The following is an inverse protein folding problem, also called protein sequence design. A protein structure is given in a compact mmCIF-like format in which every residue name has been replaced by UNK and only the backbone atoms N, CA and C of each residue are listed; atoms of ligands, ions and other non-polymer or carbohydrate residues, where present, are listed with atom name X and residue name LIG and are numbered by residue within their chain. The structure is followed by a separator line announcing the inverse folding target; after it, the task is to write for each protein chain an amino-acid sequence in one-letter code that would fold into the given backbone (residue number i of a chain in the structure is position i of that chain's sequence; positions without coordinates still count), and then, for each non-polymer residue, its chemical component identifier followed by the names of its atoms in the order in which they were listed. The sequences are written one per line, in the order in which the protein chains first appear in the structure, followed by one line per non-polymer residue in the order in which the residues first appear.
data_IF_420933880409
#
_entry.id   IF_420933880409
#
_cell.length_a   1.000
_cell.length_b   1.000
_cell.length_c   1.000
_cell.angle_alpha   90.00
_cell.angle_beta   90.00
_cell.angle_gamma   90.00
#
_symmetry.space_group_name_H-M   'P 1'
#
loop_
_entity.id
_entity.type
_entity.pdbx_description
1 polymer ?
#
# COMPACT_ATOMS: atom_id res chain seq x y z
N UNK A 1 -7.02 -49.96 54.66
CA UNK A 1 -8.13 -48.82 55.42
C UNK A 1 -8.86 -47.78 54.86
N UNK A 2 -10.04 -48.09 54.86
CA UNK A 2 -11.56 -47.78 54.51
C UNK A 2 -11.62 -45.92 54.89
N UNK A 3 -11.79 -45.02 53.94
CA UNK A 3 -12.83 -43.96 54.24
C UNK A 3 -12.95 -42.94 53.29
N UNK A 4 -14.32 -43.40 53.00
CA UNK A 4 -15.26 -42.90 52.08
C UNK A 4 -15.29 -41.21 52.42
N UNK A 5 -15.24 -40.20 51.45
CA UNK A 5 -16.59 -39.08 51.72
C UNK A 5 -17.21 -39.07 50.71
N UNK A 6 -17.99 -38.41 50.50
CA UNK A 6 -19.44 -38.58 49.10
C UNK A 6 -19.86 -37.10 49.91
N UNK A 7 -19.65 -36.48 49.12
CA UNK A 7 -20.87 -35.46 48.77
C UNK A 7 -21.61 -34.97 47.60
N UNK A 8 -23.07 -34.86 47.59
CA UNK A 8 -23.72 -35.33 46.49
C UNK A 8 -24.39 -33.77 45.70
N UNK A 9 -24.74 -34.04 44.21
CA UNK A 9 -25.50 -33.68 43.59
C UNK A 9 -24.62 -31.83 43.09
N UNK A 10 -25.28 -31.66 41.67
CA UNK A 10 -26.54 -31.43 40.92
C UNK A 10 -26.56 -32.32 39.65
N UNK A 11 -27.16 -32.30 39.17
CA UNK A 11 -26.94 -32.51 37.67
C UNK A 11 -28.18 -31.13 36.81
N UNK A 12 -27.96 -31.10 36.02
CA UNK A 12 -28.39 -30.86 34.69
C UNK A 12 -27.44 -29.78 33.44
N UNK A 13 -27.43 -30.53 31.92
CA UNK A 13 -26.79 -29.46 31.13
C UNK A 13 -27.97 -29.15 30.26
N UNK A 14 -27.29 -28.07 29.51
CA UNK A 14 -28.13 -26.75 28.26
C UNK A 14 -26.42 -26.65 27.73
N UNK A 15 -26.64 -27.43 25.93
CA UNK A 15 -27.46 -26.60 25.28
C UNK A 15 -27.13 -25.75 24.12
N UNK A 16 -26.74 -25.83 23.26
CA UNK A 16 -26.66 -24.70 22.07
C UNK A 16 -24.95 -24.22 22.35
N UNK A 17 -24.66 -23.77 21.04
CA UNK A 17 -25.14 -23.33 19.70
C UNK A 17 -23.39 -23.34 18.90
N UNK A 18 -23.62 -23.81 17.69
CA UNK A 18 -22.45 -22.93 17.10
C UNK A 18 -22.37 -22.04 16.41
N UNK A 19 -20.73 -21.50 16.57
CA UNK A 19 -20.64 -19.65 16.28
C UNK A 19 -19.78 -19.67 15.62
N UNK A 20 -19.64 -20.02 13.97
CA UNK A 20 -18.87 -19.57 13.02
C UNK A 20 -18.74 -17.71 13.05
N UNK A 21 -17.85 -17.48 14.15
CA UNK A 21 -17.34 -16.22 14.72
C UNK A 21 -16.79 -15.51 13.36
N UNK A 22 -17.33 -15.31 11.96
CA UNK A 22 -16.79 -14.68 10.64
C UNK A 22 -15.40 -13.68 11.54
N UNK A 23 -14.55 -14.19 10.78
CA UNK A 23 -13.50 -13.26 10.39
C UNK A 23 -13.87 -11.34 9.84
N UNK A 24 -14.06 -10.82 10.91
CA UNK A 24 -13.95 -9.09 10.14
C UNK A 24 -12.90 -9.01 9.43
N UNK A 25 -13.34 -9.22 8.00
CA UNK A 25 -12.33 -8.81 7.00
C UNK A 25 -13.26 -7.42 7.08
N UNK A 26 -11.88 -6.67 7.14
CA UNK A 26 -12.10 -5.15 6.92
C UNK A 26 -12.50 -5.04 5.61
N UNK A 27 -13.43 -4.43 5.20
CA UNK A 27 -13.66 -3.87 3.73
C UNK A 27 -12.62 -3.18 3.73
N UNK A 28 -11.38 -2.68 3.20
CA UNK A 28 -10.35 -1.81 3.24
C UNK A 28 -11.19 -1.29 2.05
N UNK A 29 -11.21 0.33 2.40
CA UNK A 29 -11.87 1.40 1.48
C UNK A 29 -11.06 1.30 -0.32
N UNK A 30 -11.98 0.82 -1.11
CA UNK A 30 -11.68 0.86 -2.42
C UNK A 30 -11.02 2.19 -2.19
N UNK A 31 -9.74 2.27 -2.76
CA UNK A 31 -8.91 3.27 -2.93
C UNK A 31 -8.94 4.53 -3.65
N UNK A 32 -10.14 5.14 -3.30
CA UNK A 32 -10.54 6.31 -3.73
C UNK A 32 -9.08 7.44 -3.75
N UNK A 33 -8.17 6.89 -4.86
CA UNK A 33 -7.16 7.66 -4.59
C UNK A 33 -7.00 8.93 -4.48
N UNK A 34 -5.81 9.52 -3.92
CA UNK A 34 -5.38 10.65 -2.88
C UNK A 34 -5.67 11.43 -4.17
N UNK A 35 -6.29 12.75 -4.26
CA UNK A 35 -6.71 14.08 -4.97
C UNK A 35 -5.97 15.36 -4.03
N UNK A 36 -4.70 15.68 -4.70
CA UNK A 36 -4.06 17.13 -4.58
C UNK A 36 -5.20 18.12 -4.13
N UNK A 37 -5.71 18.52 -2.90
CA UNK A 37 -6.76 19.63 -2.49
C UNK A 37 -6.19 20.54 -3.18
N UNK A 38 -4.69 21.23 -3.28
CA UNK A 38 -4.10 22.02 -3.58
C UNK A 38 -3.16 22.24 -5.04
N UNK A 39 -3.46 22.64 -6.01
CA UNK A 39 -2.60 22.65 -7.13
C UNK A 39 -1.04 23.14 -5.88
N UNK A 40 -0.30 23.37 -5.29
CA UNK A 40 0.67 23.93 -5.23
C UNK A 40 1.29 21.87 -4.34
N UNK A 41 0.39 21.66 -4.33
CA UNK A 41 0.85 19.99 -4.01
C UNK A 41 0.39 19.05 -5.41
N UNK A 42 0.69 19.56 -6.56
CA UNK A 42 0.42 18.74 -7.62
C UNK A 42 1.37 19.66 -8.83
N UNK A 43 2.27 19.11 -9.00
CA UNK A 43 3.20 19.41 -9.93
C UNK A 43 3.34 18.84 -10.68
N UNK A 44 2.90 17.56 -11.12
CA UNK A 44 2.66 17.30 -12.86
C UNK A 44 1.30 16.25 -12.51
N UNK A 45 0.76 16.83 -14.16
CA UNK A 45 -0.40 15.89 -14.59
C UNK A 45 0.21 14.44 -14.68
N UNK A 46 -1.19 13.61 -14.14
CA UNK A 46 -0.78 12.37 -15.44
C UNK A 46 -0.67 11.71 -16.54
N UNK A 47 -1.42 12.84 -17.17
CA UNK A 47 -1.30 12.51 -18.58
C UNK A 47 0.14 13.47 -19.22
N UNK A 48 0.48 13.85 -18.43
CA UNK A 48 1.71 14.49 -19.06
C UNK A 48 2.75 13.90 -18.43
N UNK A 49 2.91 12.55 -17.82
CA UNK A 49 3.94 11.67 -17.95
C UNK A 49 3.95 10.91 -18.96
N UNK A 50 5.61 10.11 -19.03
CA UNK A 50 5.76 9.18 -19.93
C UNK A 50 4.83 7.77 -19.61
N UNK A 51 4.51 7.29 -20.89
CA UNK A 51 3.94 6.52 -21.11
C UNK A 51 4.20 5.31 -20.27
N UNK A 52 5.34 4.75 -20.23
CA UNK A 52 5.87 3.61 -19.15
C UNK A 52 5.59 4.40 -17.64
N UNK A 53 5.52 5.37 -16.88
CA UNK A 53 5.29 6.00 -15.77
C UNK A 53 3.53 5.60 -15.43
N UNK A 54 3.14 6.03 -16.80
CA UNK A 54 1.69 5.55 -16.66
C UNK A 54 1.28 4.10 -16.33
N UNK A 55 1.50 3.11 -17.37
CA UNK A 55 1.48 1.74 -17.47
C UNK A 55 1.92 0.99 -15.87
N UNK A 56 3.03 1.99 -15.08
CA UNK A 56 3.40 1.58 -13.48
C UNK A 56 2.24 2.15 -12.83
N UNK A 57 1.77 3.45 -13.00
CA UNK A 57 0.62 3.64 -12.14
C UNK A 57 -0.50 2.09 -12.67
N UNK A 58 -0.60 2.34 -13.80
CA UNK A 58 -2.26 1.18 -13.94
C UNK A 58 -1.84 -0.25 -13.59
N UNK A 59 -0.45 -0.76 -13.33
CA UNK A 59 0.07 -1.76 -12.32
C UNK A 59 0.11 -1.73 -10.96
N UNK A 60 0.48 -0.28 -10.36
CA UNK A 60 0.43 -0.15 -8.81
C UNK A 60 -1.50 -0.24 -9.16
N UNK A 61 -2.09 -0.03 -9.47
CA UNK A 61 -3.62 0.04 -9.25
C UNK A 61 -4.07 -1.45 -9.35
N UNK A 62 -3.67 -2.26 -9.87
CA UNK A 62 -3.94 -3.48 -10.15
C UNK A 62 -3.16 -4.41 -8.95
N UNK A 63 -2.37 -4.28 -8.52
CA UNK A 63 -1.43 -4.57 -7.08
C UNK A 63 -0.48 -5.81 -7.92
N UNK A 64 -0.22 -5.11 -9.10
CA UNK A 64 0.78 -6.17 -10.18
C UNK A 64 0.43 -7.11 -11.18
N UNK A 65 0.68 -8.31 -11.80
CA UNK A 65 2.18 -8.11 -11.69
C UNK A 65 3.36 -7.31 -11.74
N UNK A 66 4.56 -7.42 -10.87
CA UNK A 66 5.85 -6.18 -11.44
C UNK A 66 6.83 -6.61 -11.74
N UNK A 67 7.37 -5.83 -12.60
CA UNK A 67 8.45 -6.49 -13.92
C UNK A 67 9.80 -6.76 -12.72
N UNK A 68 9.63 -6.27 -11.71
CA UNK A 68 10.84 -6.16 -10.81
C UNK A 68 10.89 -6.71 -9.65
N UNK A 69 11.73 -7.65 -9.29
CA UNK A 69 11.41 -7.97 -7.60
C UNK A 69 11.59 -6.75 -6.53
N UNK A 70 11.93 -5.46 -6.73
CA UNK A 70 12.09 -4.48 -5.58
C UNK A 70 10.98 -3.73 -6.15
N UNK A 71 10.12 -4.09 -6.71
CA UNK A 71 8.72 -3.10 -7.16
C UNK A 71 8.00 -3.45 -5.84
N UNK A 72 7.39 -2.02 -5.09
CA UNK A 72 6.64 -2.29 -3.78
C UNK A 72 7.22 -2.64 -2.41
N UNK A 73 8.47 -2.79 -2.46
CA UNK A 73 9.28 -2.17 -1.46
C UNK A 73 8.94 -1.06 -0.63
N UNK A 74 9.27 -0.83 0.39
CA UNK A 74 9.36 0.01 0.93
C UNK A 74 10.24 1.09 0.59
N UNK A 75 9.79 2.21 0.72
CA UNK A 75 10.92 3.43 0.13
C UNK A 75 10.78 4.66 1.46
N UNK A 76 12.46 4.82 1.89
CA UNK A 76 12.51 4.76 3.58
C UNK A 76 12.35 6.49 3.54
N UNK A 77 12.44 7.20 2.30
CA UNK A 77 12.48 8.86 2.50
C UNK A 77 13.38 9.54 3.49
N UNK A 78 15.25 8.47 3.50
CA UNK A 78 15.59 8.86 4.33
C UNK A 78 16.30 10.26 3.89
N UNK A 79 16.49 10.76 2.70
CA UNK A 79 16.71 12.03 2.55
C UNK A 79 15.73 13.39 2.73
N UNK A 80 14.56 12.78 3.40
CA UNK A 80 13.47 13.24 3.75
C UNK A 80 12.72 14.20 2.70
N UNK A 81 13.06 14.33 1.34
CA UNK A 81 12.24 14.86 -0.10
C UNK A 81 10.32 14.97 0.13
N UNK A 82 10.26 13.72 0.44
CA UNK A 82 8.99 13.70 0.57
C UNK A 82 8.22 14.27 2.36
N UNK A 83 7.10 14.47 2.42
CA UNK A 83 6.86 14.72 3.57
C UNK A 83 7.07 13.73 4.72
N UNK A 84 7.57 14.05 6.02
CA UNK A 84 8.17 12.71 7.11
C UNK A 84 6.81 11.82 7.55
N UNK A 85 6.34 11.37 6.61
CA UNK A 85 5.47 9.81 7.81
C UNK A 85 6.00 8.21 8.53
N UNK A 86 5.50 7.80 9.28
CA UNK A 86 6.41 6.70 9.78
C UNK A 86 6.14 5.26 9.12
N UNK A 87 6.85 4.14 9.66
CA UNK A 87 7.05 3.08 9.15
C UNK A 87 7.37 3.06 7.95
N UNK A 88 6.28 2.37 6.88
CA UNK A 88 6.24 1.48 5.67
C UNK A 88 4.83 2.58 4.76
N UNK A 89 5.42 3.98 4.95
CA UNK A 89 4.27 4.28 4.47
C UNK A 89 4.19 4.50 3.07
N UNK A 90 5.59 4.84 2.58
CA UNK A 90 5.72 4.96 1.27
C UNK A 90 6.67 3.63 0.51
N UNK A 91 5.84 2.90 -0.70
CA UNK A 91 6.41 2.09 -1.78
C UNK A 91 6.94 2.60 -2.75
N UNK A 92 8.12 1.98 -3.52
CA UNK A 92 8.64 2.43 -4.73
C UNK A 92 7.80 1.68 -5.55
N UNK A 93 8.35 2.09 -7.12
CA UNK A 93 8.10 1.47 -8.25
C UNK A 93 8.87 2.00 -9.21
N UNK A 94 9.52 0.84 -9.79
CA UNK A 94 10.32 1.56 -11.47
C UNK A 94 9.32 1.60 -12.57
N UNK A 95 9.56 3.20 -13.50
CA UNK A 95 9.23 3.39 -14.50
C UNK A 95 10.31 2.63 -15.41
N UNK A 96 10.00 1.71 -16.44
CA UNK A 96 10.25 1.42 -17.42
C UNK A 96 11.42 2.44 -18.13
N UNK A 97 12.83 2.44 -18.86
CA UNK A 97 13.24 3.53 -19.12
C UNK A 97 13.50 2.69 -20.70
N UNK A 98 12.85 2.76 -22.01
CA UNK A 98 13.29 2.81 -23.02
C UNK A 98 14.65 2.19 -23.55
N UNK A 99 14.36 0.92 -24.12
CA UNK A 99 16.32 0.78 -24.41
C UNK A 99 17.44 0.71 -23.43
N UNK A 100 16.88 0.77 -22.06
CA UNK A 100 17.62 0.56 -21.05
C UNK A 100 17.85 -0.98 -20.81
N UNK A 101 19.06 -1.53 -20.31
CA UNK A 101 19.69 -2.33 -20.02
C UNK A 101 19.38 -2.80 -18.14
N UNK A 102 18.90 -1.63 -17.63
CA UNK A 102 19.02 -1.90 -16.00
C UNK A 102 17.41 -0.90 -16.25
N UNK A 103 17.22 -0.96 -14.49
CA UNK A 103 15.93 -0.40 -14.43
C UNK A 103 15.97 1.01 -14.38
N UNK A 104 16.76 1.63 -14.79
CA UNK A 104 17.04 2.85 -14.91
C UNK A 104 17.08 3.76 -13.62
N UNK A 105 16.52 5.21 -13.49
CA UNK A 105 16.94 5.95 -12.93
C UNK A 105 15.28 6.48 -12.74
N UNK A 106 14.31 6.25 -13.51
CA UNK A 106 12.96 6.98 -13.16
C UNK A 106 12.06 5.56 -12.54
N UNK A 107 11.29 6.39 -10.88
CA UNK A 107 10.33 5.57 -10.10
C UNK A 107 9.04 6.59 -9.96
N UNK A 108 8.06 5.70 -9.69
CA UNK A 108 6.57 5.94 -9.10
C UNK A 108 6.91 6.07 -7.75
N UNK A 109 6.90 6.74 -6.76
CA UNK A 109 6.66 6.40 -5.21
C UNK A 109 5.04 6.57 -4.58
N UNK A 110 4.59 5.69 -3.85
CA UNK A 110 3.15 5.74 -3.53
C UNK A 110 3.31 5.97 -1.81
N UNK A 111 2.46 7.08 -1.71
CA UNK A 111 1.86 6.81 0.16
C UNK A 111 0.78 6.14 0.22
N UNK A 112 0.47 5.92 1.57
CA UNK A 112 -0.54 4.79 1.59
C UNK A 112 -1.89 5.62 2.00
N UNK A 113 -2.28 7.02 1.98
CA UNK A 113 -2.97 7.45 1.64
C UNK A 113 -3.79 7.79 0.21
N UNK A 114 -2.77 7.01 -0.54
CA UNK A 114 -2.99 6.94 -2.19
C UNK A 114 -2.54 8.08 -3.46
N UNK A 115 -1.47 8.96 -2.10
CA UNK A 115 -0.32 10.10 -3.11
C UNK A 115 0.80 9.13 -3.81
N UNK A 116 0.74 9.80 -5.15
CA UNK A 116 1.43 9.26 -5.94
C UNK A 116 2.57 10.44 -6.39
N UNK A 117 4.42 10.04 -6.30
CA UNK A 117 5.05 10.57 -6.71
C UNK A 117 5.81 10.29 -7.81
N UNK A 118 5.88 11.54 -9.04
CA UNK A 118 7.25 10.63 -9.81
C UNK A 118 8.45 11.60 -9.53
N UNK A 119 9.07 10.56 -9.92
CA UNK A 119 11.06 10.86 -10.18
C UNK A 119 11.54 10.38 -10.81
N UNK A 120 12.41 11.44 -12.15
CA UNK A 120 13.29 11.14 -13.38
C UNK A 120 14.44 10.51 -12.83
N UNK A 121 15.19 11.44 -12.09
CA UNK A 121 16.44 11.00 -11.75
C UNK A 121 16.74 10.35 -9.66
N UNK A 122 16.06 9.11 -9.77
CA UNK A 122 16.09 7.93 -9.19
C UNK A 122 16.67 8.93 -7.58
N UNK A 123 15.12 9.30 -7.23
CA UNK A 123 15.00 10.27 -6.23
C UNK A 123 15.35 11.31 -5.71
N UNK A 124 16.28 11.87 -6.46
CA UNK A 124 17.24 13.42 -6.67
C UNK A 124 15.85 14.66 -6.22
N UNK A 125 14.88 14.61 -7.31
CA UNK A 125 13.98 15.57 -7.32
C UNK A 125 12.00 14.38 -7.19
N UNK A 126 11.20 15.31 -6.85
CA UNK A 126 9.75 14.71 -6.94
C UNK A 126 9.07 15.83 -7.26
N UNK A 127 7.84 15.02 -8.18
CA UNK A 127 6.82 15.45 -8.75
C UNK A 127 5.94 15.01 -8.17
N UNK A 128 4.77 15.99 -7.34
CA UNK A 128 3.10 15.14 -6.85
C UNK A 128 2.10 15.11 -7.86
N UNK A 129 1.73 14.18 -8.38
CA UNK A 129 0.91 13.44 -9.69
C UNK A 129 0.00 13.81 -9.38
N UNK A 130 -1.17 14.89 -10.71
CA UNK A 130 -2.60 15.19 -10.42
C UNK A 130 -3.68 14.06 -10.23
N UNK A 131 -3.80 13.22 -11.10
CA UNK A 131 -4.47 11.81 -11.65
C UNK A 131 -5.67 12.77 -12.05
N UNK A 132 -6.60 14.11 -11.65
CA UNK A 132 -7.31 14.84 -12.34
C UNK A 132 -6.80 15.48 -13.90
N UNK A 133 -5.86 15.57 -13.59
CA UNK A 133 -5.13 15.63 -14.89
C UNK A 133 -4.10 14.69 -14.92
#
# INVERSE_FOLDING_TARGET
MNRRLRLLAVLLPALGLFGCGGGQQADAPASAGWVPTSAAYADVCRTKLPVQARDTLALVAKGGPYPYRSDGIVFENREGRLPRMKGDYYHEYTVVTPGSPTRGARRVVTGSAGEQYWTADHYDTFEEIDARC
#
